data_IF_742566265040
#
_entry.id   IF_742566265040
#
_cell.length_a   1.000
_cell.length_b   1.000
_cell.length_c   1.000
_cell.angle_alpha   90.00
_cell.angle_beta   90.00
_cell.angle_gamma   90.00
#
_symmetry.space_group_name_H-M   'P 1'
#
loop_
_entity.id
_entity.type
_entity.pdbx_description
1 polymer ?
#
# COMPACT_ATOMS: atom_id res chain seq x y z
N UNK A 1 -14.51 -2.35 -16.86
CA UNK A 1 -14.35 -3.70 -17.00
C UNK A 1 -13.38 -4.44 -16.36
N UNK A 2 -12.09 -4.05 -16.77
CA UNK A 2 -10.67 -4.58 -16.80
C UNK A 2 -10.19 -4.18 -15.11
N UNK A 3 -10.42 -2.84 -14.36
CA UNK A 3 -10.42 -2.56 -13.32
C UNK A 3 -10.82 -2.99 -12.50
N UNK A 4 -12.66 -3.62 -12.72
CA UNK A 4 -12.85 -4.19 -11.73
C UNK A 4 -12.81 -5.46 -11.58
N UNK A 5 -12.10 -6.44 -12.47
CA UNK A 5 -11.84 -7.63 -12.17
C UNK A 5 -10.37 -7.49 -11.58
N UNK A 6 -9.51 -6.50 -11.38
CA UNK A 6 -8.01 -6.24 -10.82
C UNK A 6 -8.80 -6.28 -9.26
N UNK A 7 -9.70 -5.22 -8.99
CA UNK A 7 -10.31 -4.28 -7.71
C UNK A 7 -10.50 -6.10 -7.65
N UNK A 8 -11.33 -6.79 -7.90
CA UNK A 8 -11.88 -8.10 -7.27
C UNK A 8 -10.63 -9.48 -6.81
N UNK A 9 -9.90 -9.08 -7.53
CA UNK A 9 -8.52 -10.12 -7.56
C UNK A 9 -7.55 -9.61 -5.86
N UNK A 10 -7.52 -8.33 -5.72
CA UNK A 10 -6.82 -7.24 -4.96
C UNK A 10 -8.06 -7.59 -3.24
N UNK A 11 -8.67 -7.77 -3.39
CA UNK A 11 -9.96 -8.12 -2.39
C UNK A 11 -9.92 -8.82 -2.03
N UNK A 12 -9.98 -10.21 -3.04
CA UNK A 12 -10.21 -11.87 -3.22
C UNK A 12 -9.34 -11.57 -2.22
N UNK A 13 -7.64 -11.35 -2.37
CA UNK A 13 -6.42 -11.87 -2.09
C UNK A 13 -6.61 -11.40 -0.26
N UNK A 14 -7.05 -10.01 -0.09
CA UNK A 14 -6.93 -9.38 1.23
C UNK A 14 -7.85 -9.78 2.23
N UNK A 15 -8.97 -10.20 1.57
CA UNK A 15 -9.35 -11.27 2.69
C UNK A 15 -9.12 -12.53 3.13
N UNK A 16 -8.90 -13.53 2.05
CA UNK A 16 -8.05 -14.71 2.13
C UNK A 16 -6.73 -14.96 2.85
N UNK A 17 -6.00 -13.90 2.98
CA UNK A 17 -4.54 -13.84 3.12
C UNK A 17 -4.55 -13.85 4.96
N UNK A 18 -3.78 -14.86 5.32
CA UNK A 18 -3.90 -15.01 7.05
C UNK A 18 -2.63 -15.24 7.77
N UNK A 19 -1.65 -14.50 7.08
CA UNK A 19 -0.62 -14.54 8.00
C UNK A 19 0.48 -15.30 7.81
N UNK A 20 -0.02 -16.66 7.94
CA UNK A 20 0.70 -17.77 7.62
C UNK A 20 1.87 -18.13 7.16
N UNK A 21 2.23 -17.62 5.65
CA UNK A 21 3.15 -17.45 5.20
C UNK A 21 3.03 -16.11 4.44
N UNK A 22 4.54 -15.43 4.13
CA UNK A 22 4.36 -14.14 3.73
C UNK A 22 4.01 -14.00 2.23
N UNK A 23 3.79 -12.67 2.31
CA UNK A 23 2.85 -12.41 1.29
C UNK A 23 3.17 -12.49 0.26
N UNK A 24 4.28 -12.30 -0.48
CA UNK A 24 4.95 -12.25 -1.63
C UNK A 24 4.74 -13.69 -2.23
N UNK A 25 5.11 -15.00 -1.40
CA UNK A 25 4.45 -16.53 -0.97
C UNK A 25 3.34 -16.83 -1.38
N UNK A 26 2.11 -16.30 -0.74
CA UNK A 26 1.09 -16.16 -0.79
C UNK A 26 0.51 -15.63 -2.37
N UNK A 27 1.53 -14.47 -2.81
CA UNK A 27 0.76 -13.74 -3.98
C UNK A 27 1.50 -14.91 -5.32
N UNK A 28 2.62 -15.42 -5.02
CA UNK A 28 2.99 -16.56 -6.13
C UNK A 28 2.26 -17.84 -6.57
N UNK A 29 1.75 -18.53 -4.93
CA UNK A 29 0.55 -18.98 -5.28
C UNK A 29 -0.61 -19.18 -5.53
N UNK A 30 -1.15 -17.78 -5.32
CA UNK A 30 -2.09 -17.29 -6.05
C UNK A 30 -2.13 -17.11 -7.66
N UNK A 31 -1.01 -16.55 -7.99
CA UNK A 31 -1.14 -16.52 -9.42
C UNK A 31 -0.87 -17.83 -10.49
N UNK A 32 -0.17 -18.74 -9.00
CA UNK A 32 0.01 -20.10 -10.17
C UNK A 32 -0.90 -20.88 -10.20
N UNK A 33 -2.68 -20.23 -9.55
CA UNK A 33 -4.09 -20.96 -9.68
C UNK A 33 -5.12 -19.96 -10.42
N UNK A 34 -3.90 -19.00 -10.94
CA UNK A 34 -5.04 -17.49 -12.25
C UNK A 34 -3.79 -17.50 -12.92
N UNK A 35 -3.65 -18.65 -13.81
CA UNK A 35 -3.23 -18.16 -15.10
C UNK A 35 -3.35 -17.40 -16.15
N UNK A 36 -4.72 -16.86 -16.50
CA UNK A 36 -5.40 -16.04 -17.14
C UNK A 36 -4.69 -14.77 -16.79
N UNK A 37 -4.24 -14.33 -15.86
CA UNK A 37 -3.86 -13.04 -15.26
C UNK A 37 -1.90 -12.67 -16.00
N UNK A 38 -2.18 -12.09 -16.55
CA UNK A 38 -0.88 -11.29 -17.49
C UNK A 38 0.10 -10.75 -16.13
N UNK A 39 1.48 -10.84 -16.94
CA UNK A 39 2.50 -9.89 -15.76
C UNK A 39 2.41 -8.51 -15.88
N UNK A 40 1.65 -7.95 -16.38
CA UNK A 40 0.83 -6.31 -16.32
C UNK A 40 -0.03 -6.22 -14.94
N UNK A 41 -1.28 -7.08 -15.07
CA UNK A 41 -2.03 -7.55 -13.97
C UNK A 41 -1.80 -8.53 -12.80
N UNK A 42 -0.65 -8.91 -12.92
CA UNK A 42 0.01 -9.65 -11.66
C UNK A 42 0.77 -8.47 -10.87
N UNK A 43 1.21 -7.44 -11.94
CA UNK A 43 2.18 -6.66 -11.03
C UNK A 43 0.76 -5.48 -10.36
N UNK A 44 0.03 -4.69 -11.12
CA UNK A 44 -0.49 -4.26 -10.31
C UNK A 44 -1.17 -4.48 -9.58
N UNK A 45 -1.74 -6.18 -9.23
CA UNK A 45 -2.56 -6.66 -8.17
C UNK A 45 -1.76 -6.74 -7.28
N UNK A 46 -0.15 -7.64 -6.89
CA UNK A 46 0.99 -7.07 -6.22
C UNK A 46 1.13 -5.78 -5.45
N UNK A 47 1.45 -4.80 -6.79
CA UNK A 47 1.61 -3.12 -5.69
C UNK A 47 0.43 -2.49 -4.98
N UNK A 48 -0.71 -3.05 -5.46
CA UNK A 48 -1.89 -3.03 -4.80
C UNK A 48 -2.29 -3.56 -3.42
N UNK A 49 -1.98 -5.00 -3.52
CA UNK A 49 -1.75 -5.71 -1.95
C UNK A 49 -0.60 -4.74 -1.07
N UNK A 50 0.50 -4.77 -1.97
CA UNK A 50 1.54 -3.95 -0.46
C UNK A 50 1.22 -2.51 -0.26
N UNK A 51 0.33 -1.70 -1.03
CA UNK A 51 0.37 -0.58 -0.83
C UNK A 51 -0.68 -0.59 0.34
N UNK A 52 -2.30 -1.49 -0.23
CA UNK A 52 -3.19 -1.43 1.16
C UNK A 52 -2.73 -1.94 2.63
N UNK A 53 -1.98 -2.94 1.99
CA UNK A 53 -1.31 -3.38 4.08
C UNK A 53 -0.59 -2.28 4.29
N UNK A 54 0.53 -1.43 3.89
CA UNK A 54 1.61 -0.35 4.20
C UNK A 54 0.51 0.78 4.88
N UNK A 55 -0.95 0.82 3.92
CA UNK A 55 -1.24 2.29 4.45
C UNK A 55 -2.35 2.11 5.12
N UNK A 56 -3.46 0.90 4.71
CA UNK A 56 -4.82 1.19 4.90
C UNK A 56 -5.11 1.46 6.61
N UNK A 57 -4.01 0.90 7.72
CA UNK A 57 -4.38 1.17 8.90
C UNK A 57 -4.65 3.19 8.95
N UNK A 58 -4.18 3.94 7.90
CA UNK A 58 -4.26 5.49 8.23
C UNK A 58 -5.74 5.81 8.34
N UNK A 59 -6.31 4.99 7.44
CA UNK A 59 -7.87 5.43 6.83
C UNK A 59 -8.80 4.19 7.40
N UNK A 60 -9.14 4.05 9.19
CA UNK A 60 -10.19 3.02 9.51
C UNK A 60 -11.14 3.16 8.77
N UNK A 61 -11.74 3.99 9.11
CA UNK A 61 -13.17 4.71 8.39
C UNK A 61 -13.61 4.45 7.27
N UNK A 62 -12.73 4.20 6.44
CA UNK A 62 -12.93 4.23 5.17
C UNK A 62 -13.32 3.16 4.41
N UNK A 63 -13.99 2.90 3.38
CA UNK A 63 -14.31 1.66 2.86
C UNK A 63 -13.14 1.17 1.95
N UNK A 64 -12.90 -0.17 1.54
CA UNK A 64 -11.96 -1.13 1.08
C UNK A 64 -11.03 -0.52 -0.36
N UNK A 65 -11.79 0.02 -1.29
CA UNK A 65 -11.87 0.77 -2.23
C UNK A 65 -11.05 2.09 -2.16
N UNK A 66 -11.86 2.95 -1.20
CA UNK A 66 -11.11 4.52 -0.73
C UNK A 66 -9.50 4.20 -0.19
N UNK A 67 -9.47 3.20 0.78
CA UNK A 67 -8.51 2.71 1.18
C UNK A 67 -7.54 2.36 0.93
N UNK A 68 -7.78 1.43 -0.35
CA UNK A 68 -6.96 1.49 -1.52
C UNK A 68 -6.71 2.65 -2.61
N UNK A 69 -7.43 3.30 -2.78
CA UNK A 69 -7.20 4.66 -3.65
C UNK A 69 -6.22 5.76 -3.05
N UNK A 70 -6.28 5.64 -1.60
CA UNK A 70 -5.62 6.50 -0.62
C UNK A 70 -3.65 6.13 -0.55
N UNK A 71 -3.99 4.35 -0.23
CA UNK A 71 -2.84 3.68 -0.10
C UNK A 71 -1.84 3.48 -1.35
N UNK A 72 -2.67 3.97 -2.61
CA UNK A 72 -1.73 4.24 -3.92
C UNK A 72 -1.19 5.19 -4.18
N UNK A 73 -1.99 6.50 -3.34
CA UNK A 73 -1.67 8.25 -3.14
C UNK A 73 -0.51 8.34 -2.51
N UNK A 74 -0.52 7.73 -1.28
CA UNK A 74 0.98 7.56 -0.05
C UNK A 74 1.65 6.78 -0.86
N UNK A 75 1.93 6.00 -1.61
CA UNK A 75 2.84 5.21 -2.32
C UNK A 75 3.76 5.85 -3.71
N UNK A 76 2.79 6.47 -4.15
CA UNK A 76 3.02 7.20 -5.31
C UNK A 76 2.43 6.22 -6.18
N UNK A 77 1.70 5.27 -6.73
CA UNK A 77 2.00 4.58 -7.39
C UNK A 77 0.76 4.87 -8.28
N UNK A 78 1.39 4.51 -9.69
CA UNK A 78 0.52 5.05 -10.57
C UNK A 78 0.21 3.51 -12.00
N UNK A 79 -1.12 3.75 -12.14
CA UNK A 79 -1.11 2.90 -12.94
C UNK A 79 -2.65 2.86 -13.21
N UNK A 80 -2.74 1.53 -13.79
CA UNK A 80 -4.47 1.31 -14.72
C UNK A 80 -5.88 1.52 -13.45
N UNK A 81 -5.08 0.81 -12.21
CA UNK A 81 -6.54 0.49 -11.63
C UNK A 81 -6.38 2.07 -10.37
N UNK A 82 -5.15 2.44 -9.85
CA UNK A 82 -4.81 3.74 -9.54
C UNK A 82 -5.35 4.72 -9.91
N UNK A 83 -5.32 5.38 -11.20
CA UNK A 83 -6.28 6.64 -12.28
C UNK A 83 -7.45 5.95 -11.88
N UNK A 84 -8.32 4.67 -12.05
CA UNK A 84 -9.80 4.60 -12.31
C UNK A 84 -9.87 4.52 -10.64
N UNK A 85 -9.60 4.22 -9.80
CA UNK A 85 -9.93 4.49 -8.14
C UNK A 85 -9.68 5.90 -8.05
N UNK A 86 -8.77 6.68 -8.47
CA UNK A 86 -8.78 8.28 -8.08
C UNK A 86 -9.72 9.06 -8.56
N UNK A 87 -9.90 8.81 -10.00
CA UNK A 87 -11.28 9.52 -10.88
C UNK A 87 -12.85 9.56 -10.08
N UNK A 88 -12.87 7.61 -9.52
CA UNK A 88 -14.25 7.61 -9.05
C UNK A 88 -14.25 8.33 -7.28
N UNK A 89 -13.26 8.06 -6.87
CA UNK A 89 -13.52 8.55 -5.33
C UNK A 89 -12.74 10.64 -5.13
N UNK A 90 -12.50 10.93 -6.53
CA UNK A 90 -12.40 12.45 -6.34
C UNK A 90 -10.81 12.94 -5.90
N UNK A 91 -9.57 11.81 -6.26
CA UNK A 91 -8.54 12.33 -5.07
C UNK A 91 -7.85 12.89 -6.53
N UNK A 92 -7.49 13.91 -6.33
CA UNK A 92 -6.39 14.71 -6.75
C UNK A 92 -5.18 14.06 -6.24
N UNK A 93 -4.22 13.82 -7.30
CA UNK A 93 -2.92 13.37 -7.17
C UNK A 93 -1.98 14.38 -6.88
N UNK A 94 -1.11 14.80 -6.22
CA UNK A 94 -0.33 16.15 -6.08
C UNK A 94 0.56 15.48 -5.96
N UNK A 95 1.41 16.57 -7.55
CA UNK A 95 2.63 16.22 -7.63
C UNK A 95 3.96 15.86 -6.58
N UNK A 96 3.49 16.32 -5.64
CA UNK A 96 4.01 16.46 -4.59
C UNK A 96 4.90 14.62 -4.46
N UNK A 97 6.64 15.03 -4.47
CA UNK A 97 7.43 13.79 -4.36
C UNK A 97 7.39 13.43 -2.54
N UNK A 98 7.06 14.76 -1.51
CA UNK A 98 7.15 14.56 -0.09
C UNK A 98 6.21 13.58 0.47
N UNK A 99 6.41 12.83 0.97
CA UNK A 99 5.46 12.23 1.85
C UNK A 99 5.06 12.50 3.15
N UNK A 100 5.42 13.61 3.61
CA UNK A 100 4.43 14.39 4.65
C UNK A 100 3.31 15.33 4.26
N UNK A 101 3.65 15.62 2.75
CA UNK A 101 2.31 15.93 2.35
C UNK A 101 1.30 15.14 1.81
N UNK A 102 1.86 13.68 1.36
CA UNK A 102 0.83 12.90 0.92
C UNK A 102 0.22 11.98 2.47
N UNK A 103 0.53 12.08 3.30
CA UNK A 103 0.33 11.94 4.53
C UNK A 103 -0.77 13.24 5.17
N UNK A 104 -0.37 14.13 4.76
CA UNK A 104 -1.14 15.22 5.04
C UNK A 104 -2.75 15.73 4.59
N UNK A 105 -2.33 15.21 3.32
CA UNK A 105 -3.73 15.15 2.41
C UNK A 105 -4.54 13.65 3.18
N UNK A 106 -4.02 12.70 4.04
CA UNK A 106 -5.22 11.39 4.63
C UNK A 106 -5.58 12.29 5.46
N UNK A 107 -5.07 12.45 6.24
CA UNK A 107 -5.71 13.88 7.65
C UNK A 107 -7.00 14.40 7.40
N UNK A 108 -6.88 15.15 6.13
CA UNK A 108 -7.86 16.17 5.72
C UNK A 108 -9.03 15.64 5.32
N UNK A 109 -9.12 13.87 4.79
CA UNK A 109 -9.68 12.92 4.67
C UNK A 109 -10.71 12.11 5.96
N UNK A 110 -9.99 13.00 6.53
CA UNK A 110 -10.54 11.71 8.34
C UNK A 110 -9.77 10.47 9.13
N UNK A 111 -8.72 10.66 7.81
CA UNK A 111 -7.38 9.57 8.14
C UNK A 111 -6.49 9.82 9.84
N UNK A 112 -6.26 9.15 10.32
CA UNK A 112 -5.36 8.91 11.61
C UNK A 112 -3.59 9.37 11.20
N UNK A 113 -2.64 10.12 12.19
CA UNK A 113 -1.97 9.94 11.57
C UNK A 113 -1.02 8.72 11.80
N UNK A 114 0.49 8.90 11.08
CA UNK A 114 1.54 7.53 10.80
C UNK A 114 1.88 7.06 12.63
N UNK A 115 2.03 7.87 13.90
CA UNK A 115 2.03 7.61 15.07
C UNK A 115 0.47 7.46 16.00
N UNK A 116 -0.82 7.62 15.52
CA UNK A 116 -1.59 7.04 16.35
C UNK A 116 -2.10 5.39 15.17
N UNK A 117 -1.24 5.75 14.39
CA UNK A 117 -1.05 4.12 13.66
C UNK A 117 -0.51 2.85 14.19
N UNK A 118 0.54 4.05 14.41
CA UNK A 118 2.12 2.84 15.40
C UNK A 118 1.24 2.39 16.79
N UNK A 119 0.90 1.53 17.18
CA UNK A 119 0.57 1.42 18.56
C UNK A 119 1.55 1.14 19.73
N UNK A 120 2.82 1.24 18.88
CA UNK A 120 4.36 0.73 20.05
C UNK A 120 5.33 2.00 19.73
N UNK A 121 5.04 2.92 19.84
CA UNK A 121 5.84 4.10 19.63
C UNK A 121 6.81 3.91 21.34
N UNK A 122 5.66 3.95 22.16
CA UNK A 122 6.17 4.16 23.26
C UNK A 122 7.63 3.19 24.12
N UNK A 123 7.56 1.83 22.94
CA UNK A 123 8.51 0.92 23.21
C UNK A 123 9.80 1.07 22.13
N UNK A 124 10.12 2.13 21.69
CA UNK A 124 10.82 2.53 20.82
C UNK A 124 11.79 3.20 21.59
N UNK A 125 13.00 3.16 21.55
CA UNK A 125 14.36 3.25 22.24
C UNK A 125 14.16 4.74 22.19
N UNK A 126 14.45 5.57 23.10
CA UNK A 126 14.79 7.38 23.07
C UNK A 126 15.93 8.07 22.07
N UNK A 127 16.97 7.04 21.71
CA UNK A 127 17.96 7.21 20.32
C UNK A 127 17.15 7.03 19.29
N UNK A 128 16.21 6.89 18.81
CA UNK A 128 15.46 6.67 17.71
C UNK A 128 14.59 7.99 17.34
N UNK A 129 14.33 8.84 16.35
CA UNK A 129 13.67 9.86 15.69
C UNK A 129 12.13 8.87 15.23
N UNK A 130 11.52 8.83 16.40
CA UNK A 130 10.15 8.08 16.59
C UNK A 130 9.55 8.24 14.90
N UNK A 131 9.50 9.92 15.13
CA UNK A 131 8.65 10.45 13.50
C UNK A 131 9.15 9.70 12.25
N UNK A 132 10.04 10.11 12.44
CA UNK A 132 11.17 9.54 10.99
C UNK A 132 10.93 7.97 11.06
N UNK A 133 11.15 7.38 11.89
CA UNK A 133 10.20 6.12 12.19
C UNK A 133 9.56 5.46 11.35
N UNK A 134 8.59 6.41 12.16
CA UNK A 134 6.63 6.24 11.64
C UNK A 134 6.52 6.40 10.01
N UNK A 135 7.29 7.74 9.76
CA UNK A 135 6.96 8.22 8.56
C UNK A 135 7.28 7.15 7.73
N UNK A 136 9.17 6.56 8.04
CA UNK A 136 9.39 5.45 7.24
C UNK A 136 8.87 4.17 6.48
N UNK A 137 7.50 3.55 7.51
CA UNK A 137 6.75 2.67 7.37
C UNK A 137 5.97 2.72 6.13
N UNK A 138 5.44 4.06 5.59
CA UNK A 138 4.85 4.31 4.93
C UNK A 138 5.45 4.12 3.32
N UNK A 139 6.92 4.24 3.58
CA UNK A 139 7.60 4.48 2.04
C UNK A 139 8.06 2.94 1.88
N UNK A 140 8.39 2.78 0.72
CA UNK A 140 8.90 1.52 -0.54
C UNK A 140 10.36 1.75 0.34
N UNK A 141 10.64 0.37 1.29
CA UNK A 141 12.09 0.24 1.17
C UNK A 141 12.89 0.50 0.19
N UNK A 142 14.02 0.95 0.53
CA UNK A 142 14.88 0.18 -0.78
C UNK A 142 15.59 -0.75 -0.65
N UNK A 143 15.79 -1.18 -2.11
CA UNK A 143 16.78 -2.74 -2.32
C UNK A 143 17.64 -2.46 -2.02
N UNK A 144 18.24 -3.09 -1.23
CA UNK A 144 20.12 -3.38 -0.93
C UNK A 144 20.27 -4.77 -1.30
N UNK A 145 21.41 -4.71 -2.65
CA UNK A 145 21.92 -5.74 -2.89
C UNK A 145 23.31 -5.83 -2.27
N UNK A 146 23.51 -7.10 -2.04
CA UNK A 146 25.13 -7.50 -1.60
C UNK A 146 25.62 -7.67 -2.79
N UNK A 147 26.69 -7.17 -3.57
CA UNK A 147 27.52 -7.46 -4.56
C UNK A 147 28.59 -8.22 -3.73
N UNK A 148 28.74 -9.43 -4.22
CA UNK A 148 29.82 -10.45 -3.94
C UNK A 148 30.88 -10.14 -4.82
N UNK A 149 32.35 -9.98 -4.33
CA UNK A 149 33.44 -9.93 -5.12
C UNK A 149 33.66 -11.27 -5.67
N UNK A 150 34.06 -11.02 -7.18
CA UNK A 150 33.80 -12.38 -7.59
C UNK A 150 35.56 -12.87 -7.45
#
# INVERSE_FOLDING_TARGET
MRQQTLLNHITGIIAGFDFSVPLHLYLKNYFRQHKQLGSRDRKIISSGCYAYYRCALLMPNKSFDEQLALSFSITNETNLLSEYLFEKYGITKKESNCLSDRLGLIQQQGGITPDEAFLFLDLLSDKIDKKAFTESLFQQPLVWIRLRNG
#
